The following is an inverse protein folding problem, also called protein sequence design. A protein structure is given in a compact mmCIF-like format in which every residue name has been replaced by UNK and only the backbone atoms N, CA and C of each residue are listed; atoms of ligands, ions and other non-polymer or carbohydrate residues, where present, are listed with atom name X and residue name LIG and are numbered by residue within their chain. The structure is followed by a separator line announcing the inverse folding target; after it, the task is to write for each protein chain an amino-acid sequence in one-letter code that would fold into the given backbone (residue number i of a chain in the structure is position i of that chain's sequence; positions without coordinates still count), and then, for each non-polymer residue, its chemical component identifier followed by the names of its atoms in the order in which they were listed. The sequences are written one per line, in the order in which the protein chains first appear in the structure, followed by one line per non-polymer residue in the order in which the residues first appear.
data_IF_218201221537
#
_entry.id   IF_218201221537
#
_cell.length_a   1.000
_cell.length_b   1.000
_cell.length_c   1.000
_cell.angle_alpha   90.00
_cell.angle_beta   90.00
_cell.angle_gamma   90.00
#
_symmetry.space_group_name_H-M   'P 1'
#
loop_
_entity.id
_entity.type
_entity.pdbx_description
1 polymer ?
#
# COMPACT_ATOMS: atom_id res chain seq x y z
N UNK A 1 -12.66 -3.75 -23.44
CA UNK A 1 -12.18 -2.63 -24.02
C UNK A 1 -12.81 -2.05 -22.22
N UNK A 2 -12.06 -2.13 -21.13
CA UNK A 2 -12.33 -1.38 -19.88
C UNK A 2 -12.99 -0.02 -20.23
N UNK A 3 -14.28 0.15 -20.14
CA UNK A 3 -14.78 1.53 -19.31
C UNK A 3 -13.70 2.22 -19.04
N UNK A 4 -13.19 3.63 -19.66
CA UNK A 4 -12.46 4.17 -18.79
C UNK A 4 -13.81 5.38 -17.92
N UNK A 5 -13.72 4.52 -16.78
CA UNK A 5 -14.72 5.18 -15.80
C UNK A 5 -14.03 6.97 -15.76
N UNK A 6 -14.76 7.84 -16.31
CA UNK A 6 -14.14 9.21 -16.02
C UNK A 6 -14.03 10.17 -14.61
N UNK A 7 -14.59 9.01 -13.92
CA UNK A 7 -14.52 9.38 -12.26
C UNK A 7 -12.61 8.96 -11.90
N UNK A 8 -12.43 8.12 -12.02
CA UNK A 8 -10.90 7.87 -11.71
C UNK A 8 -9.95 8.53 -11.95
N UNK A 9 -9.96 8.97 -13.23
CA UNK A 9 -8.57 10.20 -13.09
C UNK A 9 -9.40 11.69 -13.89
N UNK A 10 -9.55 12.50 -12.92
CA UNK A 10 -10.81 13.25 -13.82
C UNK A 10 -9.80 14.19 -14.87
N UNK A 11 -10.91 14.58 -15.87
CA UNK A 11 -10.39 15.96 -16.62
C UNK A 11 -10.25 17.66 -16.32
N UNK A 12 -11.13 17.38 -14.78
CA UNK A 12 -10.47 18.67 -14.04
C UNK A 12 -8.97 19.02 -13.95
N UNK A 13 -8.50 19.71 -14.05
CA UNK A 13 -7.01 20.71 -14.24
C UNK A 13 -6.81 20.17 -12.69
N UNK A 14 -7.55 20.83 -11.71
CA UNK A 14 -7.29 21.21 -10.17
C UNK A 14 -7.27 19.99 -9.31
N UNK A 15 -8.75 19.16 -9.81
CA UNK A 15 -8.42 17.43 -9.18
C UNK A 15 -7.68 16.52 -9.67
N UNK A 16 -6.74 16.78 -11.32
CA UNK A 16 -6.17 16.08 -11.42
C UNK A 16 -4.80 16.66 -10.62
N UNK A 17 -4.63 17.33 -10.57
CA UNK A 17 -3.10 17.74 -9.77
C UNK A 17 -3.28 17.28 -8.89
N UNK A 18 -4.59 17.50 -7.94
CA UNK A 18 -4.16 16.79 -6.92
C UNK A 18 -4.01 15.25 -6.66
N UNK A 19 -4.50 14.46 -7.33
CA UNK A 19 -4.17 12.91 -7.66
C UNK A 19 -2.73 12.99 -8.05
N UNK A 20 -2.35 13.53 -8.96
CA UNK A 20 -0.66 13.31 -9.22
C UNK A 20 0.05 13.64 -8.16
N UNK A 21 0.05 14.76 -7.40
CA UNK A 21 0.06 15.00 -5.93
C UNK A 21 0.56 13.55 -5.17
N UNK A 22 -0.42 13.08 -5.27
CA UNK A 22 -0.01 12.07 -4.39
C UNK A 22 0.25 11.01 -4.77
N UNK A 23 0.30 10.36 -6.11
CA UNK A 23 1.52 9.86 -6.81
C UNK A 23 2.29 10.06 -6.95
N UNK A 24 2.83 11.21 -6.97
CA UNK A 24 4.18 11.73 -6.54
C UNK A 24 5.27 11.42 -5.38
N UNK A 25 4.31 12.15 -4.87
CA UNK A 25 4.37 11.97 -3.37
C UNK A 25 4.58 10.28 -2.44
N UNK A 26 3.90 9.53 -3.13
CA UNK A 26 4.32 7.99 -2.69
C UNK A 26 5.30 7.51 -2.97
N UNK A 27 6.02 8.10 -4.09
CA UNK A 27 7.44 7.22 -4.26
C UNK A 27 8.15 7.25 -3.89
N UNK A 28 8.13 8.65 -3.15
CA UNK A 28 9.40 9.30 -2.42
C UNK A 28 9.10 8.24 -0.88
N UNK A 29 8.42 8.20 -0.40
CA UNK A 29 7.58 8.24 0.67
C UNK A 29 6.95 6.83 0.97
N UNK A 30 5.42 6.77 0.64
CA UNK A 30 5.10 5.31 1.56
C UNK A 30 5.86 3.97 0.40
N UNK A 31 6.04 4.20 -0.86
CA UNK A 31 6.71 3.00 -1.22
C UNK A 31 7.91 3.11 -1.18
N UNK A 32 8.79 3.95 -0.86
CA UNK A 32 10.33 3.95 -0.47
C UNK A 32 10.77 2.75 0.67
N UNK A 33 9.21 3.51 1.82
CA UNK A 33 9.05 3.07 3.24
C UNK A 33 8.56 1.42 3.00
N UNK A 34 7.49 1.22 2.54
CA UNK A 34 6.67 -0.36 2.57
C UNK A 34 7.52 -0.86 1.77
N UNK A 35 8.20 -0.63 0.43
CA UNK A 35 8.45 -2.13 -0.30
C UNK A 35 10.06 -2.23 0.01
N UNK A 36 10.96 -1.36 0.52
CA UNK A 36 12.11 -1.78 1.47
C UNK A 36 12.33 -2.29 2.30
N UNK A 37 11.28 -1.74 3.17
CA UNK A 37 11.02 -2.78 4.55
C UNK A 37 10.66 -4.33 4.02
N UNK A 38 9.44 -4.06 3.00
CA UNK A 38 9.03 -5.87 2.46
C UNK A 38 10.82 -6.39 2.06
N UNK A 39 11.54 -5.85 1.58
CA UNK A 39 12.45 -6.67 0.61
C UNK A 39 13.51 -6.78 1.88
N UNK A 40 14.06 -6.33 2.83
CA UNK A 40 14.80 -6.17 3.54
C UNK A 40 14.24 -7.17 5.16
N UNK A 41 13.25 -7.46 5.28
CA UNK A 41 12.83 -8.16 6.27
C UNK A 41 12.29 -9.31 6.03
N UNK A 42 11.88 -9.90 4.53
CA UNK A 42 10.84 -11.08 3.99
C UNK A 42 11.70 -11.07 2.76
N UNK A 43 11.35 -10.24 2.04
CA UNK A 43 11.71 -10.95 0.35
C UNK A 43 12.80 -10.48 -0.19
N UNK A 44 14.16 -10.46 0.37
CA UNK A 44 15.54 -10.54 0.06
C UNK A 44 16.07 -11.81 -0.74
N UNK A 45 15.53 -13.01 0.28
CA UNK A 45 15.83 -14.01 -0.09
C UNK A 45 14.96 -15.31 -1.95
N UNK A 46 13.83 -14.28 -1.64
CA UNK A 46 13.06 -14.74 -2.84
C UNK A 46 13.66 -13.67 -4.48
N UNK A 47 14.64 -12.81 -4.28
CA UNK A 47 15.31 -12.55 -4.85
C UNK A 47 17.13 -12.47 -4.92
N UNK A 48 17.43 -13.58 -4.15
CA UNK A 48 18.52 -13.77 -3.69
C UNK A 48 19.43 -13.21 -3.16
N UNK A 49 18.95 -12.62 -2.20
CA UNK A 49 19.29 -10.87 -1.86
C UNK A 49 19.43 -11.32 -0.27
N UNK A 50 20.43 -10.72 0.29
CA UNK A 50 20.33 -10.80 2.36
C UNK A 50 19.27 -10.37 2.82
N UNK A 51 18.30 -11.03 3.53
CA UNK A 51 18.35 -9.63 4.75
C UNK A 51 19.20 -8.35 5.54
N UNK A 52 18.12 -7.90 5.77
CA UNK A 52 19.13 -6.60 6.39
C UNK A 52 17.89 -5.70 7.49
N UNK A 53 17.97 -6.76 8.46
CA UNK A 53 16.89 -6.29 9.84
C UNK A 53 17.59 -4.57 9.81
N UNK A 54 18.88 -4.01 9.88
CA UNK A 54 19.16 -2.74 10.46
C UNK A 54 18.34 -2.27 9.36
N UNK A 55 18.61 -2.30 8.08
CA UNK A 55 17.46 -1.61 6.93
C UNK A 55 16.80 -1.14 7.49
N UNK A 56 15.77 -2.61 7.53
CA UNK A 56 14.55 -2.88 7.83
C UNK A 56 13.94 -1.84 8.99
N UNK A 57 14.77 -1.51 9.76
CA UNK A 57 14.32 -0.53 10.86
C UNK A 57 14.36 0.68 10.57
N UNK A 58 15.22 0.97 9.59
CA UNK A 58 15.07 2.85 9.19
C UNK A 58 13.88 3.07 8.29
N UNK A 59 13.95 1.46 7.22
CA UNK A 59 12.36 1.53 6.24
C UNK A 59 10.77 1.93 7.33
N UNK A 60 11.10 0.99 8.14
CA UNK A 60 10.07 1.34 9.14
C UNK A 60 9.31 2.61 9.29
N UNK A 61 11.03 3.21 9.94
CA UNK A 61 10.62 4.85 10.49
C UNK A 61 10.05 5.10 9.36
N UNK A 62 10.21 5.22 8.13
CA UNK A 62 10.35 5.90 7.22
C UNK A 62 8.32 5.30 6.20
N UNK A 63 8.06 4.27 6.63
CA UNK A 63 7.01 3.54 6.74
C UNK A 63 5.80 4.64 7.48
N UNK A 64 6.23 4.11 8.83
CA UNK A 64 5.19 4.96 9.61
C UNK A 64 4.76 6.51 9.64
N UNK A 65 6.08 7.04 9.24
CA UNK A 65 5.64 8.65 8.97
C UNK A 65 4.88 8.78 7.68
N UNK A 66 5.57 7.80 6.97
CA UNK A 66 4.28 8.14 5.85
C UNK A 66 2.65 7.61 5.92
N UNK A 67 2.43 6.47 6.77
CA UNK A 67 1.14 6.14 7.13
C UNK A 67 0.46 7.02 8.01
N UNK A 68 0.89 7.82 8.98
CA UNK A 68 0.85 9.16 9.97
C UNK A 68 0.08 10.00 8.51
N UNK A 69 1.31 10.13 7.53
CA UNK A 69 0.74 11.32 6.88
C UNK A 69 -0.34 10.85 5.73
N UNK A 70 -0.37 9.68 5.41
CA UNK A 70 -1.40 9.32 4.45
C UNK A 70 -2.93 9.32 5.48
N UNK A 71 -2.95 9.21 6.67
CA UNK A 71 -3.91 9.47 7.78
C UNK A 71 -4.14 11.05 8.11
N UNK A 72 -3.30 12.07 8.00
CA UNK A 72 -3.43 12.94 8.58
C UNK A 72 -3.90 14.32 7.66
N UNK A 73 -3.15 14.12 6.13
CA UNK A 73 -3.08 14.71 5.34
C UNK A 73 -4.44 14.20 3.92
N UNK A 74 -4.12 13.19 3.67
CA UNK A 74 -4.51 12.50 2.12
C UNK A 74 -6.02 11.74 2.69
N UNK A 75 -6.40 11.32 3.44
CA UNK A 75 -7.70 10.59 4.03
C UNK A 75 -8.27 11.75 5.15
N UNK A 76 -8.90 13.00 4.97
CA UNK A 76 -9.84 13.93 5.52
C UNK A 76 -10.98 13.36 5.90
N UNK A 77 -11.24 13.96 7.60
CA UNK A 77 -12.58 13.67 7.93
C UNK A 77 -13.06 12.17 7.97
N UNK A 78 -14.49 11.91 7.73
CA UNK A 78 -14.96 10.52 7.40
C UNK A 78 -15.03 10.02 6.10
N UNK A 79 -14.10 10.64 5.20
CA UNK A 79 -14.44 10.16 3.77
C UNK A 79 -13.98 9.32 3.30
N UNK A 80 -14.25 8.01 2.73
CA UNK A 80 -14.17 7.16 2.37
C UNK A 80 -13.15 6.56 1.10
N UNK A 81 -12.55 7.31 0.69
CA UNK A 81 -11.43 7.81 -0.16
C UNK A 81 -10.29 8.82 -0.63
N UNK A 82 -9.42 9.00 -0.73
CA UNK A 82 -8.49 10.49 -0.81
C UNK A 82 -8.89 11.20 -1.28
N UNK A 83 -8.55 12.63 -0.92
CA UNK A 83 -8.95 14.02 -0.91
C UNK A 83 -10.15 14.22 -0.55
N UNK A 84 -10.68 13.07 0.39
CA UNK A 84 -12.12 13.28 0.83
C UNK A 84 -13.41 12.75 -0.22
N UNK A 85 -12.96 11.99 -1.27
CA UNK A 85 -13.83 11.79 -2.33
C UNK A 85 -15.05 10.56 -1.68
N UNK A 86 -15.85 10.41 -2.31
CA UNK A 86 -16.84 9.26 -2.07
C UNK A 86 -16.68 8.08 -3.17
N UNK A 87 -15.55 8.20 -4.14
CA UNK A 87 -15.27 7.48 -5.52
C UNK A 87 -14.46 7.06 -5.59
N UNK A 88 -13.40 5.86 -5.78
CA UNK A 88 -12.49 5.74 -5.93
C UNK A 88 -11.40 6.32 -6.74
N UNK A 89 -10.04 6.68 -6.73
CA UNK A 89 -9.30 7.40 -7.23
C UNK A 89 -8.18 6.24 -7.79
N UNK A 90 -7.56 6.64 -8.97
CA UNK A 90 -6.32 5.51 -9.58
C UNK A 90 -5.06 6.14 -7.72
N UNK A 91 -4.89 6.94 -7.46
CA UNK A 91 -4.32 7.37 -6.33
C UNK A 91 -4.64 6.53 -5.11
N UNK A 92 -6.02 6.12 -4.79
CA UNK A 92 -6.55 4.85 -4.02
C UNK A 92 -6.17 3.97 -4.63
N UNK A 93 -6.56 3.26 -5.59
CA UNK A 93 -5.63 2.16 -5.84
C UNK A 93 -4.11 1.57 -5.97
N UNK A 94 -3.65 2.89 -6.50
CA UNK A 94 -2.16 2.57 -6.22
C UNK A 94 -1.12 2.39 -4.43
N UNK A 95 -1.70 3.26 -3.58
CA UNK A 95 -1.05 3.05 -2.55
C UNK A 95 -1.83 1.95 -1.62
N UNK A 96 -3.57 1.55 -1.87
CA UNK A 96 -3.70 0.78 -0.94
C UNK A 96 -2.77 -0.14 -1.79
N UNK A 97 -2.57 -0.96 -3.14
CA UNK A 97 -1.61 -2.04 -3.43
C UNK A 97 -0.37 -1.84 -2.63
N UNK A 98 0.08 -0.46 -2.44
CA UNK A 98 1.73 -0.42 -1.79
C UNK A 98 1.38 -1.18 -0.45
N UNK A 99 0.36 -0.69 -0.14
CA UNK A 99 0.57 -0.80 1.69
C UNK A 99 0.17 -2.86 1.74
N UNK A 100 -0.50 -3.43 0.88
CA UNK A 100 -0.97 -4.77 0.62
C UNK A 100 -0.20 -5.64 0.42
N UNK A 101 1.37 -5.07 -0.08
CA UNK A 101 3.04 -5.56 -0.18
C UNK A 101 3.07 -5.94 1.42
N UNK A 102 2.61 -5.13 2.74
CA UNK A 102 3.09 -5.79 3.73
C UNK A 102 2.35 -7.20 3.96
N UNK A 103 1.64 -7.95 3.50
CA UNK A 103 1.24 -8.85 3.84
C UNK A 103 2.42 -9.94 3.85
N UNK A 104 2.77 -10.10 2.82
CA UNK A 104 4.32 -10.60 2.82
C UNK A 104 5.03 -10.92 3.39
N UNK A 105 5.24 -9.62 4.75
CA UNK A 105 6.22 -9.48 5.97
C UNK A 105 5.65 -10.74 7.07
N UNK A 106 5.98 -10.81 8.25
CA UNK A 106 5.55 -11.62 9.22
C UNK A 106 4.72 -10.96 9.75
N UNK A 107 3.21 -11.94 10.14
CA UNK A 107 2.53 -11.13 10.92
C UNK A 107 2.31 -10.54 12.09
N UNK A 108 3.13 -10.50 13.01
CA UNK A 108 3.45 -9.82 13.86
C UNK A 108 3.85 -8.41 13.62
N UNK A 109 5.24 -8.70 12.48
CA UNK A 109 5.66 -7.17 12.03
C UNK A 109 3.84 -6.47 11.34
N UNK A 110 3.61 -7.19 10.41
CA UNK A 110 2.10 -6.33 9.94
C UNK A 110 0.98 -5.82 10.59
N UNK A 111 0.95 -6.20 11.67
CA UNK A 111 -0.13 -5.93 12.70
C UNK A 111 0.66 -4.98 13.42
N UNK A 112 1.85 -4.96 13.94
CA UNK A 112 2.94 -3.86 14.95
C UNK A 112 2.46 -2.46 13.91
N UNK A 113 2.57 -2.51 12.63
CA UNK A 113 2.88 -1.58 11.76
C UNK A 113 1.54 -0.91 11.52
N UNK A 114 0.71 -1.32 11.51
CA UNK A 114 -0.77 -1.28 10.61
C UNK A 114 -2.00 -0.90 11.76
N UNK A 115 -1.79 -1.76 13.01
CA UNK A 115 -2.75 -2.11 13.45
C UNK A 115 -3.19 -0.22 14.59
N UNK A 116 -2.03 0.49 14.64
CA UNK A 116 -2.46 1.63 15.05
C UNK A 116 -3.35 2.46 14.07
N UNK A 117 -3.03 2.12 12.64
CA UNK A 117 -3.62 2.98 11.79
C UNK A 117 -4.88 2.23 11.11
N UNK A 118 -6.31 2.42 11.91
CA UNK A 118 -7.08 1.92 11.80
C UNK A 118 -7.86 2.63 10.86
N UNK A 119 -8.07 3.49 10.30
CA UNK A 119 -8.56 4.42 9.55
C UNK A 119 -8.08 3.55 8.06
N UNK A 120 -6.74 3.76 7.81
CA UNK A 120 -6.07 2.78 6.71
C UNK A 120 -6.35 1.92 6.56
N UNK A 121 -6.77 0.83 7.67
CA UNK A 121 -7.33 -0.28 7.56
C UNK A 121 -8.85 -0.10 6.49
N UNK A 122 -9.84 0.46 7.33
CA UNK A 122 -11.26 0.75 6.63
C UNK A 122 -10.94 1.33 5.20
N UNK A 123 -10.48 2.47 4.91
CA UNK A 123 -9.65 2.63 3.17
C UNK A 123 -9.30 1.54 2.61
N UNK A 124 -8.44 0.65 3.32
CA UNK A 124 -7.92 -0.28 2.04
C UNK A 124 -9.38 -1.03 1.66
N UNK A 125 -10.45 -1.80 2.58
CA UNK A 125 -11.22 -2.18 2.33
C UNK A 125 -12.56 -1.44 1.54
N UNK A 126 -12.39 -0.56 1.57
CA UNK A 126 -13.36 0.58 0.98
C UNK A 126 -12.70 0.63 -0.29
N UNK A 127 -11.43 0.48 -1.04
CA UNK A 127 -10.89 0.57 -2.23
C UNK A 127 -11.28 -0.92 -2.28
N UNK A 128 -10.92 -1.90 -1.79
CA UNK A 128 -11.31 -3.49 -2.27
C UNK A 128 -12.23 -3.74 -2.58
N UNK A 129 -13.86 -3.03 -2.11
CA UNK A 129 -14.94 -3.18 -2.44
C UNK A 129 -15.55 -2.48 -3.50
N UNK A 130 -14.67 -1.17 -3.59
CA UNK A 130 -15.07 -0.71 -4.75
C UNK A 130 -14.08 -1.22 -6.47
N UNK A 131 -13.51 -1.89 -6.08
CA UNK A 131 -13.00 -2.50 -7.40
C UNK A 131 -12.87 -3.89 -6.87
N UNK A 132 -13.71 -4.84 -6.41
CA UNK A 132 -14.01 -6.07 -6.52
C UNK A 132 -14.82 -6.65 -8.00
N UNK A 133 -14.42 -7.61 -8.44
CA UNK A 133 -13.47 -9.03 -7.76
C UNK A 133 -11.81 -9.27 -8.01
N UNK A 134 -11.37 -8.37 -9.72
CA UNK A 134 -10.35 -7.86 -9.54
C UNK A 134 -8.84 -7.28 -8.67
N UNK A 135 -9.31 -6.86 -7.81
CA UNK A 135 -8.43 -6.54 -6.67
C UNK A 135 -8.31 -7.74 -5.84
N UNK A 136 -9.08 -8.59 -5.44
CA UNK A 136 -8.89 -9.32 -4.89
C UNK A 136 -7.91 -10.85 -6.35
N UNK A 137 -8.17 -11.08 -7.07
CA UNK A 137 -7.81 -11.85 -7.87
C UNK A 137 -6.44 -11.76 -8.23
N UNK A 138 -6.05 -9.98 -8.52
CA UNK A 138 -4.42 -9.73 -8.63
C UNK A 138 -3.95 -9.65 -7.18
N UNK A 139 -4.16 -10.15 -5.96
CA UNK A 139 -3.72 -10.17 -4.50
C UNK A 139 -3.59 -11.82 -4.71
N UNK A 140 -4.13 -12.42 -4.93
CA UNK A 140 -3.96 -14.13 -4.52
C UNK A 140 -2.67 -14.25 -4.91
N UNK A 141 -1.60 -13.49 -5.70
CA UNK A 141 -0.47 -13.88 -5.96
C UNK A 141 0.52 -13.82 -4.78
N UNK A 142 0.41 -12.83 -3.91
CA UNK A 142 0.74 -12.41 -2.38
C UNK A 142 1.07 -14.23 -1.94
N UNK A 143 -0.17 -14.75 -1.84
CA UNK A 143 -0.27 -16.05 -1.04
C UNK A 143 0.78 -16.92 -1.53
N UNK A 144 1.26 -17.05 -3.03
CA UNK A 144 2.25 -17.74 -3.23
C UNK A 144 3.48 -17.09 -3.01
N UNK A 145 3.79 -16.23 -2.99
CA UNK A 145 5.24 -15.50 -2.58
C UNK A 145 5.13 -15.33 -1.05
N UNK A 146 4.05 -15.64 -0.07
CA UNK A 146 3.73 -16.17 1.09
C UNK A 146 5.07 -17.31 1.43
N UNK A 147 4.42 -18.14 0.49
CA UNK A 147 4.39 -19.80 0.79
C UNK A 147 6.36 -20.24 0.20
N UNK A 148 6.45 -19.06 -0.91
CA UNK A 148 7.79 -19.29 -0.94
C UNK A 148 8.41 -18.31 -0.19
N UNK A 149 8.54 -17.61 0.68
CA UNK A 149 9.35 -17.15 1.81
C UNK A 149 9.05 -18.04 2.81
N UNK A 150 8.56 -18.88 3.02
CA UNK A 150 7.90 -19.53 4.22
C UNK A 150 8.57 -20.97 4.01
N UNK A 151 8.88 -21.29 2.72
CA UNK A 151 9.70 -22.65 2.02
C UNK A 151 10.99 -22.48 2.24
N UNK A 152 11.54 -20.99 2.19
CA UNK A 152 12.80 -20.57 2.21
C UNK A 152 13.30 -20.67 3.20
N UNK A 153 12.78 -20.20 4.62
CA UNK A 153 13.09 -20.06 5.86
C UNK A 153 13.46 -21.66 6.72
N UNK A 154 12.62 -22.40 5.90
CA UNK A 154 12.78 -23.58 6.21
C UNK A 154 13.50 -25.02 5.45
N UNK A 155 14.67 -24.06 4.29
CA UNK A 155 15.26 -25.04 4.04
C UNK A 155 16.63 -24.62 4.42
#
# INVERSE_FOLDING_TARGET
MFPVFCGRYPADIVSRAKIQSILDWHHSNLRRGALNYCINSALGPVRSLPLNPQAAIEDEKILSASLSKLESVWLKGDAKFLLGNFQPSVADLSLACEIMQLEVVDEKDRERILRPHPKILEWIDNVKSATSPHFEEVHEHLQEVKARIAFLKSA
#
